data_IF_624239447152
#
_entry.id   IF_624239447152
#
_cell.length_a   1.000
_cell.length_b   1.000
_cell.length_c   1.000
_cell.angle_alpha   90.00
_cell.angle_beta   90.00
_cell.angle_gamma   90.00
#
_symmetry.space_group_name_H-M   'P 1'
#
loop_
_entity.id
_entity.type
_entity.pdbx_description
1 polymer ?
#
# COMPACT_ATOMS: atom_id res chain seq x y z
N UNK A 1 21.64 0.83 -1.36
CA UNK A 1 22.74 0.53 -1.16
C UNK A 1 23.07 -1.16 -1.29
N UNK A 2 24.12 -1.60 -1.17
CA UNK A 2 24.69 -2.84 -1.39
C UNK A 2 23.65 -3.83 -0.73
N UNK A 3 23.04 -3.95 0.20
CA UNK A 3 22.70 -5.12 1.19
C UNK A 3 21.19 -4.77 0.79
N UNK A 4 20.77 -4.28 -0.16
CA UNK A 4 19.24 -4.03 -0.35
C UNK A 4 19.12 -4.81 -2.40
N UNK A 5 17.94 -4.90 -2.97
CA UNK A 5 17.60 -5.79 -3.87
C UNK A 5 16.60 -4.83 -4.45
N UNK A 6 16.65 -4.68 -6.10
CA UNK A 6 15.54 -4.16 -7.06
C UNK A 6 15.32 -4.97 -7.84
N UNK A 7 13.91 -5.57 -8.32
CA UNK A 7 13.20 -6.33 -8.67
C UNK A 7 12.61 -5.42 -9.87
N UNK A 8 13.00 -5.48 -11.14
CA UNK A 8 11.90 -4.80 -12.49
C UNK A 8 11.21 -6.31 -12.86
N UNK A 9 10.17 -5.69 -13.30
CA UNK A 9 9.21 -6.77 -13.86
C UNK A 9 8.85 -6.26 -15.07
N UNK A 10 8.56 -6.56 -16.49
CA UNK A 10 8.33 -6.46 -17.65
C UNK A 10 7.60 -7.63 -18.19
N UNK A 11 6.65 -7.81 -19.15
CA UNK A 11 5.97 -8.81 -19.98
C UNK A 11 6.85 -9.03 -21.32
N UNK A 12 7.48 -7.82 -21.78
CA UNK A 12 8.38 -8.21 -23.23
C UNK A 12 9.21 -8.53 -23.11
N UNK A 13 9.58 -9.34 -23.98
CA UNK A 13 11.63 -10.26 -24.20
C UNK A 13 12.13 -8.94 -24.72
N UNK A 14 12.25 -8.29 -25.36
CA UNK A 14 12.57 -7.27 -25.79
C UNK A 14 13.21 -6.13 -24.87
N UNK A 15 12.20 -5.46 -24.31
CA UNK A 15 13.07 -4.69 -22.92
C UNK A 15 13.47 -5.39 -21.66
N UNK A 16 12.93 -6.59 -21.55
CA UNK A 16 14.44 -7.29 -20.61
C UNK A 16 14.78 -7.58 -21.19
N UNK A 17 15.47 -8.15 -22.10
CA UNK A 17 16.58 -8.12 -23.11
C UNK A 17 17.80 -6.89 -22.75
N UNK A 18 16.87 -5.71 -23.07
CA UNK A 18 17.31 -4.51 -22.75
C UNK A 18 18.25 -3.99 -21.48
N UNK A 19 17.26 -4.35 -20.72
CA UNK A 19 17.45 -4.45 -18.79
C UNK A 19 18.61 -5.20 -18.63
N UNK A 20 18.30 -6.52 -18.62
CA UNK A 20 19.62 -7.41 -18.51
C UNK A 20 20.99 -7.12 -19.18
N UNK A 21 20.85 -6.79 -20.23
CA UNK A 21 22.43 -6.16 -20.73
C UNK A 21 22.93 -4.78 -20.39
N UNK A 22 21.84 -4.17 -19.99
CA UNK A 22 22.82 -2.66 -19.42
C UNK A 22 22.98 -2.99 -17.72
N UNK A 23 22.16 -4.27 -17.32
CA UNK A 23 22.63 -3.99 -15.53
C UNK A 23 24.20 -4.51 -15.30
N UNK A 24 24.87 -5.50 -15.47
CA UNK A 24 26.19 -5.01 -15.33
C UNK A 24 27.16 -3.57 -15.28
N UNK A 25 26.56 -3.03 -16.60
CA UNK A 25 27.28 -1.99 -16.86
C UNK A 25 26.87 -0.84 -15.55
N UNK A 26 25.33 -0.73 -15.15
CA UNK A 26 24.87 0.11 -14.31
C UNK A 26 25.56 -0.43 -12.96
N UNK A 27 26.00 -1.60 -12.65
CA UNK A 27 26.14 -2.41 -11.52
C UNK A 27 27.85 -2.05 -10.94
N UNK A 28 28.46 -1.69 -12.32
CA UNK A 28 29.97 -1.34 -12.15
C UNK A 28 30.10 0.22 -11.96
N UNK A 29 28.90 1.24 -12.02
CA UNK A 29 29.28 2.48 -12.38
C UNK A 29 28.86 2.88 -10.47
N UNK A 30 27.53 1.88 -10.19
CA UNK A 30 26.92 2.23 -8.39
C UNK A 30 27.89 1.28 -7.57
N UNK A 31 28.92 0.53 -8.16
CA UNK A 31 29.75 -0.17 -7.19
C UNK A 31 29.19 -1.40 -6.13
N UNK A 32 27.88 -2.22 -6.94
CA UNK A 32 27.13 -3.18 -6.81
C UNK A 32 25.96 -3.88 -7.22
N UNK A 33 26.25 -4.91 -7.89
CA UNK A 33 25.03 -5.99 -8.53
C UNK A 33 23.50 -6.01 -7.05
N UNK A 34 22.30 -5.72 -7.51
CA UNK A 34 21.52 -5.91 -6.32
C UNK A 34 20.22 -5.46 -7.06
N UNK A 35 20.12 -5.65 -8.95
CA UNK A 35 19.02 -5.56 -9.58
C UNK A 35 18.84 -6.66 -10.32
N UNK A 36 17.53 -7.29 -10.35
CA UNK A 36 17.41 -8.17 -11.41
C UNK A 36 15.93 -8.25 -11.99
N UNK A 37 16.33 -8.49 -13.42
CA UNK A 37 14.72 -8.52 -14.26
C UNK A 37 14.14 -9.64 -14.37
N UNK A 38 12.67 -9.83 -14.27
CA UNK A 38 11.68 -11.06 -14.02
C UNK A 38 10.40 -10.69 -15.34
N UNK A 39 10.17 -12.07 -15.61
CA UNK A 39 9.28 -11.90 -17.35
C UNK A 39 7.73 -12.06 -15.98
N UNK A 40 7.25 -10.97 -16.04
CA UNK A 40 5.82 -11.00 -15.42
C UNK A 40 5.04 -10.15 -15.92
N UNK A 41 3.37 -10.49 -15.48
CA UNK A 41 2.59 -9.58 -15.93
C UNK A 41 2.14 -8.48 -14.51
N UNK A 42 2.18 -7.38 -14.60
CA UNK A 42 1.89 -6.55 -13.31
C UNK A 42 0.77 -7.16 -12.58
N UNK A 43 -0.67 -7.38 -13.27
CA UNK A 43 -1.51 -7.91 -12.78
C UNK A 43 -1.36 -9.31 -11.72
N UNK A 44 -0.52 -10.42 -12.36
CA UNK A 44 -0.60 -11.04 -12.03
C UNK A 44 1.18 -11.92 -11.24
N UNK A 45 1.89 -10.98 -10.73
CA UNK A 45 2.89 -11.22 -9.70
C UNK A 45 3.04 -12.76 -9.02
N UNK A 46 2.40 -13.59 -9.43
CA UNK A 46 2.19 -14.99 -8.76
C UNK A 46 2.85 -15.77 -10.53
N UNK A 47 2.56 -15.78 -10.99
CA UNK A 47 2.61 -16.10 -12.17
C UNK A 47 4.40 -16.38 -13.31
N UNK A 48 5.32 -16.92 -12.78
CA UNK A 48 6.62 -16.49 -13.83
C UNK A 48 6.32 -17.20 -14.67
N UNK A 49 6.72 -16.65 -15.98
CA UNK A 49 6.19 -16.17 -17.38
C UNK A 49 7.64 -17.33 -17.77
N UNK A 50 8.45 -16.91 -17.80
CA UNK A 50 10.24 -17.72 -17.94
C UNK A 50 9.62 -18.71 -17.66
N UNK A 51 9.69 -19.45 -16.75
CA UNK A 51 9.07 -21.09 -15.67
C UNK A 51 7.65 -21.28 -16.51
N UNK A 52 6.92 -20.58 -17.15
CA UNK A 52 5.84 -21.01 -17.59
C UNK A 52 5.90 -21.47 -18.96
N UNK A 53 7.16 -20.57 -19.98
CA UNK A 53 7.60 -20.78 -21.15
C UNK A 53 8.27 -21.76 -21.41
N UNK A 54 9.10 -22.26 -20.26
CA UNK A 54 9.68 -23.66 -19.94
C UNK A 54 9.28 -24.75 -20.00
N UNK A 55 7.95 -24.81 -19.51
CA UNK A 55 7.27 -26.12 -19.07
C UNK A 55 6.62 -26.48 -20.35
N UNK A 56 6.10 -25.53 -20.80
CA UNK A 56 5.32 -25.34 -22.43
C UNK A 56 5.87 -25.66 -23.56
N UNK A 57 7.05 -25.28 -23.44
CA UNK A 57 8.17 -25.46 -24.49
C UNK A 57 8.40 -27.17 -24.74
N UNK A 58 8.04 -28.46 -23.22
CA UNK A 58 8.13 -29.33 -22.88
C UNK A 58 6.74 -29.99 -23.39
N UNK A 59 6.53 -29.26 -22.79
CA UNK A 59 4.59 -30.08 -23.56
C UNK A 59 3.81 -29.00 -24.25
N UNK A 60 3.64 -29.17 -25.60
CA UNK A 60 2.96 -27.83 -26.32
C UNK A 60 1.67 -27.97 -26.27
N UNK A 61 1.15 -27.12 -26.56
CA UNK A 61 -0.31 -27.03 -26.27
C UNK A 61 -0.70 -27.20 -27.66
N UNK A 62 -1.16 -28.24 -27.84
CA UNK A 62 -1.91 -28.62 -29.41
C UNK A 62 -3.69 -28.90 -29.53
N UNK A 63 -3.97 -29.17 -28.23
CA UNK A 63 -5.75 -29.50 -28.66
C UNK A 63 -5.92 -29.00 -27.07
N UNK A 64 -7.53 -29.41 -26.32
CA UNK A 64 -8.20 -28.83 -25.59
C UNK A 64 -7.34 -29.60 -24.37
N UNK A 65 -7.31 -30.81 -24.28
CA UNK A 65 -6.96 -31.73 -23.34
C UNK A 65 -5.50 -30.74 -22.78
N UNK A 66 -4.18 -30.37 -23.84
CA UNK A 66 -2.96 -29.66 -23.40
C UNK A 66 -3.43 -28.76 -23.38
N UNK A 67 -4.30 -27.63 -23.31
CA UNK A 67 -4.98 -26.14 -22.93
C UNK A 67 -5.10 -26.72 -21.26
N UNK A 68 -6.03 -27.34 -21.25
CA UNK A 68 -6.22 -27.98 -19.64
C UNK A 68 -5.62 -28.38 -19.10
N UNK A 69 -4.20 -28.73 -18.99
CA UNK A 69 -3.17 -29.38 -18.42
C UNK A 69 -2.05 -27.78 -18.45
N UNK A 70 -2.33 -27.17 -19.30
CA UNK A 70 -1.17 -25.69 -19.29
C UNK A 70 -1.93 -25.04 -17.66
N UNK A 71 -2.98 -24.85 -17.94
CA UNK A 71 -3.70 -23.95 -17.34
C UNK A 71 -4.07 -24.40 -15.69
N UNK A 72 -4.11 -25.67 -15.63
CA UNK A 72 -4.01 -26.16 -14.31
C UNK A 72 -2.06 -26.01 -13.81
N UNK A 73 -1.32 -26.37 -14.62
CA UNK A 73 0.31 -25.80 -14.30
C UNK A 73 0.81 -24.69 -14.20
N UNK A 74 -0.11 -23.71 -14.86
CA UNK A 74 -0.01 -22.05 -14.34
C UNK A 74 -0.39 -21.96 -13.23
N UNK A 75 -1.51 -22.55 -12.30
CA UNK A 75 -2.57 -22.33 -11.38
C UNK A 75 -1.08 -22.67 -10.15
N UNK A 76 -0.85 -24.48 -10.38
CA UNK A 76 0.52 -24.65 -9.61
C UNK A 76 1.78 -24.09 -9.57
N UNK A 77 1.72 -23.56 -10.63
CA UNK A 77 3.14 -22.60 -10.70
C UNK A 77 2.79 -21.02 -9.95
N UNK A 78 2.12 -20.60 -10.12
CA UNK A 78 1.51 -19.45 -9.23
C UNK A 78 1.61 -19.61 -7.26
N UNK A 79 1.54 -21.15 -7.06
CA UNK A 79 1.51 -21.74 -5.67
C UNK A 79 2.84 -22.46 -5.13
N UNK A 80 3.15 -22.76 -6.08
CA UNK A 80 4.64 -23.23 -5.79
C UNK A 80 5.62 -23.11 -6.02
N UNK A 81 5.91 -22.02 -6.56
CA UNK A 81 7.01 -20.93 -7.83
C UNK A 81 6.83 -19.91 -7.57
N UNK A 82 6.02 -18.82 -6.90
CA UNK A 82 5.57 -17.93 -7.36
C UNK A 82 6.41 -17.05 -8.12
N UNK A 83 6.41 -16.11 -9.01
CA UNK A 83 7.26 -14.56 -9.53
C UNK A 83 7.67 -13.97 -8.63
N UNK A 84 6.93 -13.11 -7.69
CA UNK A 84 7.16 -12.70 -6.83
C UNK A 84 5.89 -13.63 -5.10
N UNK A 85 6.74 -13.85 -3.94
CA UNK A 85 6.09 -14.12 -3.39
C UNK A 85 5.69 -13.53 -2.33
N UNK A 86 4.22 -13.58 -1.62
CA UNK A 86 4.01 -12.71 -0.55
C UNK A 86 4.77 -12.08 0.44
N UNK A 87 4.61 -11.10 1.06
CA UNK A 87 5.34 -10.21 2.22
C UNK A 87 7.01 -10.69 2.15
N UNK A 88 7.69 -10.09 0.84
CA UNK A 88 8.67 -10.08 -0.01
C UNK A 88 9.02 -8.46 0.25
N UNK A 89 8.30 -7.90 -0.33
CA UNK A 89 9.04 -6.55 -0.70
C UNK A 89 8.54 -5.70 0.30
N UNK A 90 9.88 -4.36 0.65
CA UNK A 90 9.83 -3.48 1.28
C UNK A 90 8.75 -2.12 0.67
N UNK A 91 9.22 -1.91 -0.98
CA UNK A 91 8.34 -0.89 -1.51
C UNK A 91 8.38 -1.58 -2.85
N UNK A 92 7.06 -0.81 -3.45
CA UNK A 92 6.67 -1.37 -4.78
C UNK A 92 6.57 0.49 -4.89
N UNK A 93 7.24 0.34 -6.42
CA UNK A 93 7.61 1.96 -6.94
C UNK A 93 6.65 1.59 -8.50
N UNK A 94 6.10 2.36 -8.73
CA UNK A 94 5.70 2.23 -10.62
C UNK A 94 5.10 3.74 -11.15
N UNK A 95 5.34 3.66 -12.05
CA UNK A 95 5.45 5.27 -13.02
C UNK A 95 4.78 4.68 -14.56
N UNK A 96 3.13 5.21 -14.43
CA UNK A 96 2.62 5.10 -16.09
C UNK A 96 2.64 3.89 -16.83
N UNK A 97 1.71 2.87 -16.03
CA UNK A 97 1.89 1.81 -16.62
C UNK A 97 0.77 1.02 -15.97
N UNK A 98 0.05 1.62 -15.06
CA UNK A 98 -0.93 0.52 -14.62
C UNK A 98 -2.20 0.71 -15.37
N UNK A 99 -2.75 2.29 -16.55
CA UNK A 99 -3.59 2.05 -17.06
C UNK A 99 -3.35 1.23 -18.79
N UNK A 100 -2.59 0.43 -18.84
CA UNK A 100 -2.57 -0.12 -19.57
C UNK A 100 -2.79 -1.55 -19.52
N UNK A 101 -3.10 -1.80 -18.08
CA UNK A 101 -3.79 -2.99 -17.62
C UNK A 101 -5.49 -3.11 -17.66
N UNK A 102 -5.77 -4.19 -18.50
CA UNK A 102 -7.45 -4.52 -19.18
C UNK A 102 -8.14 -4.03 -17.44
N UNK A 103 -8.98 -3.53 -18.03
CA UNK A 103 -10.35 -2.82 -16.96
C UNK A 103 -10.32 -4.38 -15.52
N UNK A 104 -10.90 -5.70 -16.30
CA UNK A 104 -10.87 -6.68 -15.71
C UNK A 104 -9.73 -7.23 -14.91
N UNK A 105 -8.54 -6.99 -14.98
CA UNK A 105 -7.61 -7.17 -14.07
C UNK A 105 -6.69 -6.01 -13.20
N UNK A 106 -7.47 -4.80 -13.24
CA UNK A 106 -7.14 -3.95 -12.61
C UNK A 106 -7.15 -4.29 -11.13
N UNK A 107 -8.18 -4.11 -10.14
CA UNK A 107 -8.26 -4.94 -9.37
C UNK A 107 -7.45 -5.79 -8.88
N UNK A 108 -7.02 -7.37 -9.47
CA UNK A 108 -6.27 -8.37 -9.08
C UNK A 108 -5.34 -7.40 -9.12
N UNK A 109 -4.42 -6.45 -10.27
CA UNK A 109 -3.24 -5.85 -9.64
C UNK A 109 -2.89 -5.11 -8.61
N UNK A 110 -3.98 -4.14 -8.14
CA UNK A 110 -4.14 -3.44 -6.37
C UNK A 110 -3.86 -4.93 -5.62
N UNK A 111 -4.46 -5.98 -5.82
CA UNK A 111 -4.05 -7.38 -4.47
C UNK A 111 -2.71 -7.76 -4.80
N UNK A 112 -2.31 -8.05 -6.16
CA UNK A 112 -1.26 -8.42 -6.16
C UNK A 112 -0.04 -7.73 -5.93
N UNK A 113 0.20 -6.14 -5.59
CA UNK A 113 0.94 -4.82 -4.92
C UNK A 113 0.48 -5.32 -3.51
N UNK A 114 -0.40 -5.39 -3.01
CA UNK A 114 -0.76 -5.41 -1.50
C UNK A 114 -0.39 -6.58 -1.38
N UNK A 115 -0.49 -7.80 -1.69
CA UNK A 115 0.05 -9.42 -1.51
C UNK A 115 1.47 -9.20 -1.58
N UNK A 116 2.71 -8.52 -2.51
CA UNK A 116 3.95 -8.86 -2.18
C UNK A 116 4.42 -7.93 -1.45
N UNK A 117 3.90 -7.26 -0.91
CA UNK A 117 4.29 -6.18 0.57
C UNK A 117 4.41 -6.91 1.22
N UNK A 118 5.67 -6.74 2.13
CA UNK A 118 5.49 -6.84 3.38
C UNK A 118 4.68 -5.86 4.82
N UNK A 119 3.97 -6.37 5.58
CA UNK A 119 3.75 -5.91 7.14
C UNK A 119 4.54 -4.60 7.44
N UNK A 120 3.79 -3.03 6.84
CA UNK A 120 4.87 -2.42 7.20
C UNK A 120 5.77 -1.46 5.75
N UNK A 121 5.80 -2.50 4.56
CA UNK A 121 6.05 -2.03 3.30
C UNK A 121 4.72 -1.13 2.82
N UNK A 122 5.20 -0.23 1.81
CA UNK A 122 4.53 0.65 1.44
C UNK A 122 4.69 0.62 -0.41
N UNK A 123 3.74 1.10 -1.07
CA UNK A 123 3.31 1.55 -2.35
C UNK A 123 3.13 2.77 -2.98
N UNK A 124 4.38 3.12 -3.80
CA UNK A 124 4.77 4.61 -4.50
C UNK A 124 3.97 4.66 -5.80
N UNK A 125 3.04 4.73 -6.49
CA UNK A 125 2.63 4.69 -8.15
C UNK A 125 2.37 6.36 -8.46
N UNK A 126 2.75 6.43 -9.48
CA UNK A 126 2.62 7.89 -10.14
C UNK A 126 1.81 6.85 -11.54
N UNK A 127 0.94 7.82 -11.92
CA UNK A 127 -0.25 7.54 -13.09
C UNK A 127 -0.57 8.75 -13.48
N UNK A 128 -1.25 8.55 -15.01
CA UNK A 128 -2.32 9.52 -15.81
C UNK A 128 -3.78 9.26 -14.80
N UNK A 129 -4.22 10.35 -14.53
CA UNK A 129 -5.75 10.35 -13.72
C UNK A 129 -6.55 11.15 -14.73
N UNK A 130 -8.03 10.63 -14.51
CA UNK A 130 -9.04 12.14 -14.79
C UNK A 130 -9.61 12.69 -14.11
N UNK A 131 -10.10 13.63 -14.52
CA UNK A 131 -11.37 14.91 -13.83
C UNK A 131 -12.28 13.89 -13.62
N UNK A 132 -13.23 13.10 -14.51
CA UNK A 132 -14.04 12.37 -15.30
C UNK A 132 -13.88 10.89 -15.53
N UNK A 133 -15.19 10.15 -15.75
CA UNK A 133 -15.04 8.95 -16.38
C UNK A 133 -15.19 9.17 -17.39
N UNK A 134 -13.64 8.36 -17.81
CA UNK A 134 -13.27 8.14 -19.69
C UNK A 134 -14.74 7.09 -20.27
N UNK A 135 -15.24 7.92 -21.29
CA UNK A 135 -16.16 7.56 -21.65
C UNK A 135 -15.78 5.89 -22.50
N UNK A 136 -17.01 4.62 -22.82
CA UNK A 136 -16.10 3.54 -23.31
C UNK A 136 -15.14 3.97 -25.13
N UNK A 137 -16.38 4.56 -25.79
CA UNK A 137 -15.96 4.68 -27.00
C UNK A 137 -14.17 5.24 -27.10
N UNK A 138 -13.92 5.96 -26.01
CA UNK A 138 -12.36 6.40 -26.25
C UNK A 138 -11.47 5.06 -25.34
N UNK A 139 -12.13 4.68 -24.34
CA UNK A 139 -11.58 3.49 -24.06
C UNK A 139 -11.22 2.36 -25.16
N UNK A 140 -12.27 2.54 -25.95
CA UNK A 140 -11.90 1.20 -27.62
C UNK A 140 -10.65 1.64 -28.54
N UNK A 141 -10.33 3.70 -28.41
CA UNK A 141 -9.55 3.91 -29.44
C UNK A 141 -7.95 3.38 -28.68
N UNK A 142 -7.47 2.79 -30.07
CA UNK A 142 -5.96 2.50 -30.07
C UNK A 142 -4.86 3.34 -29.81
N UNK A 143 -5.16 4.46 -30.26
CA UNK A 143 -4.52 5.76 -30.29
C UNK A 143 -4.51 5.92 -28.73
N UNK A 144 -5.44 6.46 -27.87
CA UNK A 144 -5.60 6.94 -26.71
C UNK A 144 -5.44 5.28 -25.87
N UNK A 145 -5.39 4.26 -26.15
CA UNK A 145 -4.80 3.56 -25.30
C UNK A 145 -3.37 3.46 -25.08
N UNK A 146 -2.31 3.75 -26.22
CA UNK A 146 -1.24 3.73 -25.79
C UNK A 146 -0.52 5.12 -25.05
N UNK A 147 -1.20 6.16 -25.21
CA UNK A 147 -1.03 7.30 -24.41
C UNK A 147 -1.29 7.54 -23.12
N UNK A 148 -1.75 5.88 -22.22
CA UNK A 148 -2.33 5.81 -20.51
C UNK A 148 -3.74 6.52 -20.46
N UNK A 149 -4.49 6.99 -21.73
CA UNK A 149 -5.94 7.66 -21.54
C UNK A 149 -6.98 6.93 -21.37
N UNK A 150 -7.55 5.77 -22.12
CA UNK A 150 -8.54 4.90 -22.04
C UNK A 150 -8.85 4.06 -21.04
N UNK A 151 -7.45 4.01 -20.43
CA UNK A 151 -7.55 3.31 -19.21
C UNK A 151 -7.20 4.18 -17.98
N UNK A 152 -7.80 5.17 -18.03
CA UNK A 152 -7.30 6.05 -16.67
C UNK A 152 -8.37 5.74 -15.91
N UNK A 153 -7.79 5.60 -14.29
CA UNK A 153 -8.40 5.88 -13.11
C UNK A 153 -8.95 7.61 -13.18
N UNK A 154 -10.80 7.96 -12.54
CA UNK A 154 -10.32 9.42 -11.69
C UNK A 154 -9.49 9.61 -10.50
N UNK A 155 -9.58 10.72 -10.56
CA UNK A 155 -8.61 10.88 -8.91
C UNK A 155 -9.36 9.70 -8.27
N UNK A 156 -10.61 10.23 -7.59
CA UNK A 156 -11.36 9.26 -6.71
C UNK A 156 -11.17 7.61 -6.68
N UNK A 157 -11.40 7.15 -8.06
CA UNK A 157 -11.38 5.58 -8.12
C UNK A 157 -10.16 5.34 -8.09
N UNK A 158 -8.85 5.28 -8.52
CA UNK A 158 -7.42 5.62 -8.68
C UNK A 158 -6.87 5.38 -6.33
N UNK A 159 -7.68 6.50 -5.59
CA UNK A 159 -7.04 5.93 -4.04
C UNK A 159 -8.46 4.79 -3.94
N UNK A 160 -9.34 5.11 -4.54
CA UNK A 160 -10.38 3.84 -3.82
C UNK A 160 -9.57 2.77 -4.28
N UNK A 161 -9.23 2.68 -5.15
CA UNK A 161 -8.25 1.09 -5.81
C UNK A 161 -7.37 0.66 -4.43
N UNK A 162 -6.77 1.47 -3.98
CA UNK A 162 -5.75 1.10 -2.80
C UNK A 162 -6.61 0.47 -1.50
N UNK A 163 -8.19 1.31 -1.13
CA UNK A 163 -8.15 1.54 -0.28
C UNK A 163 -9.12 0.05 -0.33
N UNK A 164 -9.46 -0.21 -1.44
CA UNK A 164 -10.57 -1.91 -2.09
C UNK A 164 -9.44 -3.00 -1.36
N UNK A 165 -8.44 -2.55 -2.01
CA UNK A 165 -7.28 -3.76 -1.56
C UNK A 165 -6.53 -3.66 -0.20
N UNK A 166 -7.71 -2.72 0.65
CA UNK A 166 -6.83 -2.89 1.87
C UNK A 166 -5.37 -2.29 2.55
N UNK A 167 -4.86 -0.97 1.47
CA UNK A 167 -4.22 -0.66 2.24
C UNK A 167 -4.72 0.94 2.87
N UNK A 168 -3.80 1.46 4.25
CA UNK A 168 -3.93 2.43 4.85
C UNK A 168 -2.74 3.42 4.52
N UNK A 169 -3.18 4.86 5.28
CA UNK A 169 -2.76 5.86 5.48
C UNK A 169 -2.39 6.35 3.56
N UNK A 170 -2.92 6.25 2.92
CA UNK A 170 -3.19 6.94 1.58
C UNK A 170 -3.23 7.73 1.20
N UNK A 171 -1.86 8.64 0.82
CA UNK A 171 -1.77 9.76 0.85
C UNK A 171 -1.76 10.61 -0.83
N UNK A 172 -2.01 10.96 -1.25
CA UNK A 172 -1.38 12.93 -2.54
C UNK A 172 -0.41 13.25 -1.99
N UNK A 173 1.12 12.31 -2.71
CA UNK A 173 2.10 12.81 -2.81
C UNK A 173 2.60 14.15 -3.42
N UNK A 174 1.82 13.77 -4.91
CA UNK A 174 2.00 14.54 -5.81
C UNK A 174 0.89 14.78 -6.75
N UNK A 175 0.27 15.96 -7.33
CA UNK A 175 -0.32 15.93 -7.87
C UNK A 175 -0.31 17.08 -9.17
N UNK A 176 -0.68 16.85 -10.19
CA UNK A 176 -0.06 18.01 -11.38
C UNK A 176 -1.36 19.87 -11.50
N UNK A 177 -0.92 20.57 -11.33
CA UNK A 177 -2.22 21.44 -11.46
C UNK A 177 -2.59 21.52 -12.41
N UNK A 178 -1.20 21.72 -13.47
CA UNK A 178 -1.91 21.76 -14.97
C UNK A 178 -2.32 20.27 -15.58
N UNK A 179 -3.25 19.80 -16.25
CA UNK A 179 -3.45 18.85 -16.84
C UNK A 179 -2.02 18.72 -18.22
N UNK A 180 -1.78 17.08 -18.22
CA UNK A 180 -0.92 17.21 -19.07
C UNK A 180 -1.18 17.18 -20.53
N UNK A 181 -2.88 16.58 -20.35
CA UNK A 181 -3.01 16.71 -21.69
C UNK A 181 -5.19 17.02 -21.38
N UNK A 182 -6.02 17.18 -22.74
CA UNK A 182 -7.57 16.93 -22.22
C UNK A 182 -7.85 16.71 -23.40
N UNK A 183 -8.77 15.81 -23.40
CA UNK A 183 -9.28 15.08 -24.35
C UNK A 183 -10.81 15.24 -24.49
N UNK A 184 -11.56 16.20 -25.73
CA UNK A 184 -13.17 15.98 -25.57
C UNK A 184 -13.43 17.30 -23.87
N UNK A 185 -12.69 17.98 -23.46
CA UNK A 185 -13.11 18.20 -22.18
C UNK A 185 -12.39 17.96 -20.77
N UNK A 186 -12.19 16.37 -20.70
CA UNK A 186 -11.75 15.44 -20.20
C UNK A 186 -10.01 15.74 -19.69
N UNK A 187 -9.76 16.25 -18.68
CA UNK A 187 -8.61 16.35 -18.04
C UNK A 187 -7.94 15.38 -17.85
N UNK A 188 -6.44 15.23 -18.43
CA UNK A 188 -5.59 13.99 -17.90
C UNK A 188 -4.56 14.75 -17.10
N UNK A 189 -4.16 14.21 -15.93
CA UNK A 189 -2.94 14.73 -15.04
C UNK A 189 -2.31 13.92 -13.94
N UNK A 190 -1.11 13.93 -14.12
CA UNK A 190 0.20 12.63 -13.47
C UNK A 190 -1.14 13.17 -11.82
N UNK A 191 -0.23 11.97 -11.07
CA UNK A 191 -0.93 12.06 -10.28
C UNK A 191 0.11 10.99 -9.30
N UNK A 192 1.06 11.31 -8.09
CA UNK A 192 1.59 10.42 -7.02
C UNK A 192 0.81 9.89 -5.86
N UNK A 193 0.60 8.60 -5.54
CA UNK A 193 -0.19 7.87 -4.49
C UNK A 193 1.05 7.44 -3.34
N UNK A 194 1.03 7.52 -2.27
CA UNK A 194 1.51 6.42 -1.54
C UNK A 194 0.65 5.56 -0.42
N UNK A 195 0.76 4.27 -0.39
CA UNK A 195 -0.17 3.54 0.85
C UNK A 195 0.67 2.83 1.56
N UNK A 196 0.13 2.30 2.47
CA UNK A 196 0.96 1.17 3.45
C UNK A 196 0.25 0.16 3.33
N UNK A 197 0.73 -1.13 3.60
CA UNK A 197 0.23 -2.24 3.98
C UNK A 197 0.27 -2.93 5.92
N UNK A 198 -0.30 -3.26 6.78
CA UNK A 198 -0.10 -3.23 7.89
C UNK A 198 -1.10 -3.67 9.24
N UNK A 199 -2.42 -3.06 8.05
CA UNK A 199 -3.76 -3.09 9.64
C UNK A 199 -4.29 -4.30 9.52
N UNK A 200 -3.81 -5.28 8.76
CA UNK A 200 -4.34 -6.94 8.72
C UNK A 200 -3.80 -7.54 10.33
N UNK A 201 -4.68 -8.38 10.79
CA UNK A 201 -4.60 -9.15 11.91
C UNK A 201 -5.50 -8.80 13.38
N UNK A 202 -5.50 -9.78 14.24
CA UNK A 202 -6.45 -9.90 15.40
C UNK A 202 -6.05 -8.46 16.04
N UNK A 203 -6.99 -7.82 16.87
CA UNK A 203 -6.91 -6.82 17.27
C UNK A 203 -6.98 -7.11 18.98
N UNK A 204 -6.51 -6.81 19.88
CA UNK A 204 -6.07 -6.79 21.50
C UNK A 204 -5.96 -5.42 22.34
N UNK A 205 -6.83 -5.37 23.50
CA UNK A 205 -6.86 -4.65 24.50
C UNK A 205 -5.39 -4.91 25.16
N UNK A 206 -4.95 -3.78 25.08
CA UNK A 206 -3.77 -3.48 25.82
C UNK A 206 -4.03 -2.50 26.92
N UNK A 207 -5.15 -1.92 27.39
CA UNK A 207 -5.79 -0.67 28.19
C UNK A 207 -4.98 0.99 27.56
N UNK A 208 -4.70 0.98 26.00
CA UNK A 208 -3.85 1.78 25.86
C UNK A 208 -4.52 2.86 25.18
N UNK A 209 -4.69 4.60 24.93
CA UNK A 209 -4.77 5.65 24.39
C UNK A 209 -4.15 6.03 23.36
N UNK A 210 -5.28 6.51 22.39
CA UNK A 210 -4.66 7.17 21.48
C UNK A 210 -5.18 8.76 22.12
N UNK A 211 -4.93 9.95 21.37
CA UNK A 211 -5.26 11.26 21.20
C UNK A 211 -4.77 12.25 20.48
N UNK A 212 -6.29 12.75 19.20
CA UNK A 212 -6.41 12.90 18.03
C UNK A 212 -5.77 14.66 17.85
N UNK A 213 -4.60 15.13 17.76
CA UNK A 213 -3.93 16.30 17.65
C UNK A 213 -4.58 17.33 17.61
N UNK A 214 -5.58 17.11 15.83
CA UNK A 214 -5.75 17.86 15.37
C UNK A 214 -5.22 18.18 13.71
N UNK A 215 -5.37 18.97 12.98
CA UNK A 215 -5.86 20.33 13.03
C UNK A 215 -7.47 20.28 12.66
N UNK A 216 -7.69 19.29 12.11
CA UNK A 216 -9.62 19.37 12.35
C UNK A 216 -10.33 18.69 13.58
N UNK A 217 -11.48 19.13 13.28
CA UNK A 217 -12.34 19.23 14.73
C UNK A 217 -12.47 17.27 15.04
N UNK A 218 -12.39 16.76 14.03
CA UNK A 218 -12.27 15.49 13.93
C UNK A 218 -12.01 14.29 12.62
N UNK A 219 -11.56 13.21 12.69
CA UNK A 219 -11.35 12.84 11.63
C UNK A 219 -11.62 11.48 11.59
N UNK A 220 -11.80 10.15 10.72
CA UNK A 220 -11.94 9.42 10.38
C UNK A 220 -10.71 8.29 9.04
N UNK A 221 -10.61 7.30 10.12
CA UNK A 221 -8.58 6.54 9.74
C UNK A 221 -9.45 5.77 8.27
N UNK A 222 -8.70 4.81 8.20
CA UNK A 222 -8.61 4.14 6.89
C UNK A 222 -9.44 2.69 7.56
N UNK A 223 -9.80 2.55 8.72
CA UNK A 223 -10.54 1.13 9.50
C UNK A 223 -11.99 1.45 10.12
N UNK A 224 -12.47 3.10 10.05
CA UNK A 224 -13.40 3.93 10.62
C UNK A 224 -13.51 4.39 11.50
N UNK A 225 -12.51 4.31 12.66
CA UNK A 225 -12.66 4.78 13.80
C UNK A 225 -12.41 6.40 13.68
N UNK A 226 -13.27 7.05 14.46
CA UNK A 226 -13.66 8.19 14.16
C UNK A 226 -13.84 9.02 15.43
N UNK A 227 -12.43 9.81 15.52
CA UNK A 227 -12.06 10.50 16.89
C UNK A 227 -11.81 11.96 16.69
N UNK A 228 -12.59 12.46 17.69
CA UNK A 228 -12.46 13.79 17.92
C UNK A 228 -11.30 14.39 18.94
N UNK A 229 -10.69 15.50 18.38
CA UNK A 229 -9.63 16.42 18.37
C UNK A 229 -9.21 16.13 20.00
N UNK A 230 -8.22 15.72 21.06
CA UNK A 230 -7.79 16.52 22.25
C UNK A 230 -8.83 15.10 23.05
N UNK A 231 -9.53 14.65 22.77
CA UNK A 231 -10.11 13.02 23.57
C UNK A 231 -9.46 11.44 23.39
N UNK A 232 -9.50 11.33 24.67
CA UNK A 232 -8.59 9.86 24.65
C UNK A 232 -9.13 8.84 23.95
N UNK A 233 -9.38 8.21 23.01
CA UNK A 233 -9.73 6.81 22.40
C UNK A 233 -9.08 5.26 22.52
N UNK A 234 -10.17 4.87 23.23
CA UNK A 234 -9.13 3.27 23.65
C UNK A 234 -9.08 3.21 22.27
N UNK A 235 -7.68 2.10 21.54
CA UNK A 235 -7.57 1.57 20.49
C UNK A 235 -6.77 0.53 20.92
N UNK A 236 -7.15 -0.86 19.75
CA UNK A 236 -6.08 -1.90 20.37
C UNK A 236 -4.70 -1.95 20.14
N UNK A 237 -3.74 -2.63 20.41
CA UNK A 237 -2.47 -3.02 20.18
C UNK A 237 -1.86 -2.46 18.83
N UNK A 238 -2.36 -3.00 17.89
CA UNK A 238 -2.66 -3.01 16.23
C UNK A 238 -2.65 -1.59 15.95
N UNK A 239 -3.83 -0.87 16.44
CA UNK A 239 -4.06 0.28 15.59
C UNK A 239 -2.94 1.56 16.02
N UNK A 240 -2.78 0.89 17.62
CA UNK A 240 -1.61 1.58 18.57
C UNK A 240 -0.40 1.72 17.50
N UNK A 241 0.35 0.71 17.54
CA UNK A 241 1.81 0.82 16.92
C UNK A 241 1.74 0.91 15.59
N UNK A 242 0.36 1.36 14.51
CA UNK A 242 -0.01 2.12 13.33
C UNK A 242 0.18 3.06 13.60
N UNK A 243 -0.25 3.93 14.15
CA UNK A 243 -0.31 4.83 14.55
C UNK A 243 0.76 5.82 15.07
N UNK A 244 1.21 4.90 15.78
CA UNK A 244 3.04 5.68 16.15
C UNK A 244 4.26 5.28 14.79
N UNK A 245 3.78 5.04 13.51
CA UNK A 245 4.29 5.39 12.35
C UNK A 245 3.84 6.25 11.91
N UNK A 246 4.64 6.69 10.58
CA UNK A 246 4.50 7.45 9.14
C UNK A 246 3.09 6.53 8.51
N UNK A 247 2.10 7.34 7.99
CA UNK A 247 1.86 9.29 7.90
C UNK A 247 1.44 9.52 9.15
N UNK A 248 1.09 8.50 10.67
CA UNK A 248 -0.21 9.01 10.92
C UNK A 248 0.56 9.56 12.38
N UNK A 249 2.20 9.14 12.48
CA UNK A 249 2.60 9.70 13.95
C UNK A 249 2.78 11.03 14.35
N UNK A 250 2.49 11.94 13.71
CA UNK A 250 2.13 13.59 14.16
C UNK A 250 0.90 14.16 14.02
N UNK A 251 -0.06 13.30 14.38
CA UNK A 251 -0.94 14.00 14.38
C UNK A 251 -1.67 13.27 15.35
N UNK A 252 -1.03 12.15 16.70
CA UNK A 252 -1.67 11.36 17.45
C UNK A 252 -0.77 11.45 18.46
N UNK A 253 -1.14 12.06 19.92
CA UNK A 253 -0.21 11.69 21.21
C UNK A 253 -0.77 10.13 21.28
N UNK A 254 0.16 9.93 22.74
CA UNK A 254 0.08 8.33 22.55
C UNK A 254 0.20 8.11 23.92
N UNK A 255 -0.78 7.63 24.75
CA UNK A 255 -0.75 7.14 26.40
C UNK A 255 -0.59 5.88 26.57
N UNK A 256 0.39 5.23 27.15
CA UNK A 256 0.81 3.87 27.36
C UNK A 256 -0.12 3.64 28.97
N UNK A 257 -0.32 2.61 29.30
CA UNK A 257 -0.98 2.40 30.60
C UNK A 257 0.06 2.45 31.59
N UNK A 258 -0.46 2.73 32.61
CA UNK A 258 1.09 2.61 34.13
C UNK A 258 1.38 0.89 34.12
N UNK A 259 0.52 0.18 34.21
CA UNK A 259 0.98 -1.21 33.64
C UNK A 259 0.63 -1.76 32.61
N UNK A 260 1.68 -2.60 32.30
CA UNK A 260 1.51 -3.04 30.69
C UNK A 260 0.92 -4.57 30.79
N UNK A 261 0.20 -4.21 29.91
CA UNK A 261 -0.44 -5.61 29.68
C UNK A 261 0.13 -6.69 28.55
N UNK A 262 0.63 -7.65 29.28
CA UNK A 262 0.84 -9.14 28.15
C UNK A 262 0.39 -9.43 26.87
N UNK A 263 0.59 -9.48 25.72
CA UNK A 263 -0.05 -9.92 24.67
C UNK A 263 -1.26 -11.37 24.89
N UNK A 264 -0.42 -12.34 25.83
CA UNK A 264 -0.98 -13.59 25.82
C UNK A 264 -1.90 -13.42 26.87
N UNK A 265 -1.61 -12.72 27.35
CA UNK A 265 -2.77 -12.28 28.58
C UNK A 265 -4.33 -11.18 28.08
N UNK A 266 -4.01 -10.23 26.68
CA UNK A 266 -4.65 -9.69 26.41
C UNK A 266 -5.93 -10.12 25.46
N UNK A 267 -7.60 -9.65 25.95
CA UNK A 267 -8.05 -9.75 25.20
C UNK A 267 -8.62 -9.42 24.22
N UNK A 268 -9.09 -9.58 23.42
CA UNK A 268 -10.03 -9.45 22.19
C UNK A 268 -10.55 -8.04 22.25
N UNK A 269 -10.15 -7.14 21.31
CA UNK A 269 -10.54 -6.01 21.53
C UNK A 269 -11.90 -5.52 20.55
N UNK A 270 -12.92 -4.91 20.72
CA UNK A 270 -13.68 -4.52 19.68
C UNK A 270 -13.69 -3.39 18.46
N UNK A 271 -13.16 -3.78 17.69
CA UNK A 271 -12.66 -2.06 16.56
C UNK A 271 -13.99 -2.14 16.12
N UNK A 272 -15.17 -2.35 15.80
CA UNK A 272 -16.11 -1.70 15.28
C UNK A 272 -16.70 -0.75 16.12
N UNK A 273 -16.39 -0.24 17.13
CA UNK A 273 -16.69 0.60 17.99
C UNK A 273 -15.42 1.68 18.13
N UNK A 274 -15.93 2.67 18.39
CA UNK A 274 -14.97 3.71 18.52
C UNK A 274 -15.64 4.49 20.35
N UNK A 275 -14.20 3.99 21.02
CA UNK A 275 -14.64 4.12 22.38
C UNK A 275 -13.82 5.29 23.20
N UNK A 276 -14.38 6.09 24.01
CA UNK A 276 -13.67 7.04 24.96
C UNK A 276 -12.96 5.79 26.11
N UNK A 277 -11.39 6.18 26.11
CA UNK A 277 -10.77 5.35 26.98
C UNK A 277 -10.81 6.57 28.56
N UNK A 278 -11.45 5.86 29.41
CA UNK A 278 -11.48 6.32 30.58
C UNK A 278 -10.11 6.40 31.39
N UNK A 279 -9.47 7.87 31.73
CA UNK A 279 -8.08 7.27 32.48
C UNK A 279 -7.60 6.50 33.37
N UNK A 280 -8.91 6.45 34.15
CA UNK A 280 -8.73 4.99 35.20
C UNK A 280 -8.38 3.49 34.71
N UNK A 281 -8.88 3.62 33.50
CA UNK A 281 -8.27 2.14 32.65
C UNK A 281 -6.76 2.13 32.24
N UNK A 282 -5.96 3.55 32.16
CA UNK A 282 -4.99 3.17 31.99
C UNK A 282 -4.20 3.41 33.17
N UNK A 283 -4.69 4.16 34.26
CA UNK A 283 -3.95 4.32 35.71
C UNK A 283 -4.10 3.12 36.55
N UNK A 284 -5.03 2.17 36.19
CA UNK A 284 -5.51 1.54 37.51
C UNK A 284 -6.80 1.86 38.10
N UNK A 285 -7.44 0.90 38.53
CA UNK A 285 -9.17 1.70 39.25
C UNK A 285 -9.19 2.25 40.30
N UNK A 286 -8.01 1.86 40.60
CA UNK A 286 -7.56 2.37 42.26
C UNK A 286 -6.21 3.10 42.41
N UNK A 287 -6.26 4.00 40.92
CA UNK A 287 -4.87 4.57 41.11
C UNK A 287 -4.87 6.24 42.05
N UNK A 288 -4.64 6.44 42.93
CA UNK A 288 -5.09 7.56 44.31
C UNK A 288 -3.71 8.60 44.09
N UNK A 289 -2.83 8.29 43.84
CA UNK A 289 -1.19 8.66 44.19
C UNK A 289 -1.13 10.00 43.63
N UNK A 290 -1.11 10.92 44.70
CA UNK A 290 -0.18 11.93 44.60
C UNK A 290 1.24 12.50 44.90
N UNK A 291 1.64 13.35 43.70
CA UNK A 291 3.10 13.58 43.23
C UNK A 291 3.11 15.21 43.48
N UNK A 292 4.18 15.43 43.62
CA UNK A 292 5.09 16.94 44.27
C UNK A 292 5.35 17.62 42.50
N UNK A 293 5.16 18.77 42.52
CA UNK A 293 5.22 19.62 41.10
C UNK A 293 6.94 19.49 40.78
N UNK A 294 7.28 18.84 39.68
CA UNK A 294 8.50 18.06 39.05
C UNK A 294 9.13 19.78 38.46
N UNK A 295 8.38 20.88 38.31
CA UNK A 295 9.08 21.74 37.55
C UNK A 295 7.86 22.88 37.26
N UNK A 296 8.47 24.43 36.71
CA UNK A 296 7.51 25.31 36.69
C UNK A 296 6.89 24.93 35.49
N UNK A 297 4.89 24.92 35.08
CA UNK A 297 4.31 24.54 34.14
C UNK A 297 4.59 25.56 32.87
N UNK A 298 5.31 26.70 33.39
CA UNK A 298 5.62 27.39 31.64
C UNK A 298 6.23 28.15 32.29
N UNK A 299 7.80 27.74 31.85
CA UNK A 299 8.88 28.82 31.55
C UNK A 299 7.92 29.96 31.07
N UNK A 300 8.20 30.99 31.58
CA UNK A 300 8.02 32.62 31.09
C UNK A 300 8.78 33.40 30.80
N UNK A 301 9.06 32.35 29.14
CA UNK A 301 9.76 32.86 28.05
C UNK A 301 8.84 33.09 26.56
N UNK A 302 8.79 34.32 26.65
CA UNK A 302 8.62 34.78 25.26
C UNK A 302 7.67 34.18 23.94
N UNK A 303 6.84 33.79 24.37
CA UNK A 303 5.44 33.12 23.58
C UNK A 303 4.63 34.82 23.27
N UNK A 304 4.40 34.97 22.25
CA UNK A 304 3.74 36.11 21.83
C UNK A 304 3.49 35.78 20.45
#
# INVERSE_FOLDING_TARGET
>A
GPSGRVVGIDMTDEMLEVARRNAPIVAERIGYANVEFRKGRIQDLALDLELLDRQLKKNPITNATSFLAADELAEELRVKHPLIISDSVDVVVSNCVLNLVELKSKRQLFEEIFRILKKGGRAVVCDIVSDEDVPEEMQNDPELWSGCISGAFTEGEFIAAFENAGFYGIQILKRSAQPWRTVQGIEFRSMTIEAFKGKQGECFERNQAVIYRGPFKEVLDDDNHRMERGKRYAVCDKTYNLYKKAPYREFFDFVDPIVDVALEQAKPFDCSRTALRHPKEIKGRDYDVTTEIHNKCCDGGSCC
#
